data_IF_844339572412
#
_entry.id   IF_844339572412
#
_cell.length_a   1.000
_cell.length_b   1.000
_cell.length_c   1.000
_cell.angle_alpha   90.00
_cell.angle_beta   90.00
_cell.angle_gamma   90.00
#
_symmetry.space_group_name_H-M   'P 1'
#
loop_
_entity.id
_entity.type
_entity.pdbx_description
1 polymer ?
#
# COMPACT_ATOMS: atom_id res chain seq x y z
N UNK A 1 -18.83 1.96 -9.78
CA UNK A 1 -17.48 1.40 -9.80
C UNK A 1 -16.10 1.63 -10.75
N UNK A 2 -17.44 1.59 -12.25
CA UNK A 2 -16.82 2.45 -13.74
C UNK A 2 -15.99 3.81 -12.80
N UNK A 3 -16.65 4.88 -12.89
CA UNK A 3 -16.82 6.29 -12.27
C UNK A 3 -14.89 6.25 -11.28
N UNK A 4 -14.62 5.44 -10.35
CA UNK A 4 -13.28 5.14 -9.54
C UNK A 4 -12.10 4.98 -10.11
N UNK A 5 -12.06 3.58 -10.53
CA UNK A 5 -11.11 3.24 -11.97
C UNK A 5 -10.78 4.06 -13.27
N UNK A 6 -11.80 4.59 -13.30
CA UNK A 6 -11.81 5.89 -14.46
C UNK A 6 -10.69 7.15 -14.10
N UNK A 7 -11.16 7.30 -13.04
CA UNK A 7 -10.91 8.49 -12.25
C UNK A 7 -9.31 8.44 -11.77
N UNK A 8 -9.14 7.23 -11.69
CA UNK A 8 -7.62 7.45 -10.77
C UNK A 8 -6.69 7.13 -12.64
N UNK A 9 -7.30 6.39 -13.33
CA UNK A 9 -6.49 6.52 -14.45
C UNK A 9 -6.54 7.72 -15.07
N UNK A 10 -7.69 8.41 -15.22
CA UNK A 10 -7.52 9.89 -15.23
C UNK A 10 -6.40 10.88 -14.63
N UNK A 11 -5.88 10.67 -13.30
CA UNK A 11 -5.24 11.00 -12.73
C UNK A 11 -4.11 10.85 -13.16
N UNK A 12 -3.46 9.16 -13.26
CA UNK A 12 -2.14 8.83 -13.56
C UNK A 12 -1.45 9.92 -15.10
N UNK A 13 -2.78 9.95 -15.89
CA UNK A 13 -2.53 10.13 -17.25
C UNK A 13 -2.33 11.94 -17.62
N UNK A 14 -2.95 12.52 -16.34
CA UNK A 14 -2.65 13.99 -16.42
C UNK A 14 -1.73 14.44 -15.46
N UNK A 15 -1.16 13.36 -14.38
CA UNK A 15 0.22 13.60 -13.56
C UNK A 15 1.13 13.27 -15.01
N UNK A 16 1.21 12.23 -15.60
CA UNK A 16 1.86 11.97 -16.79
C UNK A 16 2.47 12.75 -17.60
N UNK A 17 1.08 13.33 -18.04
CA UNK A 17 1.51 14.34 -18.91
C UNK A 17 2.38 15.74 -18.71
N UNK A 18 1.71 16.13 -17.52
CA UNK A 18 2.62 17.08 -16.42
C UNK A 18 4.49 16.70 -16.58
N UNK A 19 4.84 15.68 -16.02
CA UNK A 19 5.85 14.99 -16.43
C UNK A 19 6.37 15.10 -17.40
N UNK A 20 5.75 14.92 -18.45
CA UNK A 20 6.48 15.45 -19.79
C UNK A 20 6.38 16.45 -20.14
N UNK A 21 5.60 17.70 -20.07
CA UNK A 21 5.97 18.99 -20.06
C UNK A 21 7.04 19.49 -19.56
N UNK A 22 7.41 19.59 -17.87
CA UNK A 22 8.13 19.95 -17.17
C UNK A 22 9.84 19.06 -18.19
N UNK A 23 9.89 17.83 -18.40
CA UNK A 23 11.12 17.44 -19.29
C UNK A 23 11.43 18.60 -20.99
N UNK A 24 9.98 18.56 -21.36
CA UNK A 24 10.14 19.74 -22.76
C UNK A 24 10.60 21.23 -22.17
N UNK A 25 10.58 21.76 -21.37
CA UNK A 25 10.71 22.79 -21.11
C UNK A 25 11.80 23.48 -19.77
N UNK A 26 12.53 22.02 -19.71
CA UNK A 26 13.68 22.10 -18.71
C UNK A 26 13.46 22.53 -17.49
N UNK A 27 12.33 22.86 -17.23
CA UNK A 27 11.93 23.25 -15.63
C UNK A 27 12.12 22.93 -14.63
N UNK A 28 12.82 21.83 -14.69
CA UNK A 28 13.29 20.84 -13.50
C UNK A 28 14.14 21.11 -12.99
N UNK A 29 14.04 20.94 -11.67
CA UNK A 29 16.02 20.58 -10.68
C UNK A 29 16.72 19.35 -11.26
N UNK A 30 17.74 19.68 -11.54
CA UNK A 30 18.53 19.34 -12.13
C UNK A 30 18.99 17.41 -12.07
N UNK A 31 18.45 17.45 -10.42
CA UNK A 31 18.06 16.05 -10.36
C UNK A 31 17.06 14.86 -11.47
N UNK A 32 16.08 15.83 -11.74
CA UNK A 32 14.71 15.05 -11.84
C UNK A 32 15.34 15.96 -13.58
N UNK A 33 16.05 16.16 -13.93
CA UNK A 33 16.36 16.48 -15.64
C UNK A 33 17.17 15.00 -15.82
N UNK A 34 17.79 14.21 -15.35
CA UNK A 34 18.28 13.05 -15.34
C UNK A 34 18.04 12.42 -14.26
N UNK A 35 16.42 11.83 -14.49
CA UNK A 35 15.78 11.21 -13.14
C UNK A 35 16.48 9.53 -12.68
N UNK A 36 17.70 9.47 -12.59
CA UNK A 36 17.87 8.15 -12.35
C UNK A 36 17.60 7.41 -10.71
N UNK A 37 17.86 6.71 -10.73
CA UNK A 37 17.02 6.53 -9.28
C UNK A 37 17.89 6.55 -8.28
N UNK A 38 19.52 7.12 -8.33
CA UNK A 38 20.01 7.40 -7.51
C UNK A 38 20.23 9.21 -7.33
N UNK A 39 19.72 9.94 -8.17
CA UNK A 39 19.04 11.10 -8.31
C UNK A 39 17.35 11.30 -7.98
N UNK A 40 16.77 10.61 -8.44
CA UNK A 40 15.13 10.41 -7.59
C UNK A 40 15.43 10.30 -5.74
N UNK A 41 16.09 9.40 -5.37
CA UNK A 41 16.46 9.21 -4.17
C UNK A 41 16.73 10.31 -3.46
N UNK A 42 18.09 11.39 -3.80
CA UNK A 42 18.58 13.50 -3.52
C UNK A 42 17.73 13.86 -3.60
N UNK A 43 16.69 14.03 -4.73
CA UNK A 43 15.92 14.73 -4.59
C UNK A 43 14.38 14.06 -3.73
N UNK A 44 14.15 13.15 -3.45
CA UNK A 44 13.47 12.79 -2.31
C UNK A 44 13.93 13.01 -1.17
N UNK A 45 15.17 12.99 -0.51
CA UNK A 45 15.98 13.40 0.86
C UNK A 45 16.20 14.98 0.72
N UNK A 46 15.90 16.21 -0.42
CA UNK A 46 15.82 17.34 -0.53
C UNK A 46 14.38 17.89 -0.16
N UNK A 47 13.74 16.89 -0.46
CA UNK A 47 11.57 17.38 -0.20
C UNK A 47 11.54 17.30 0.98
N UNK A 48 11.53 16.00 1.70
CA UNK A 48 11.14 15.49 2.97
C UNK A 48 11.11 16.28 3.92
N UNK A 49 12.44 17.02 4.62
CA UNK A 49 11.70 18.61 5.60
C UNK A 49 10.88 19.23 5.11
N UNK A 50 10.71 20.13 4.01
CA UNK A 50 9.86 20.98 3.27
C UNK A 50 8.30 20.13 3.25
N UNK A 51 8.26 18.87 3.11
CA UNK A 51 6.74 17.91 3.02
C UNK A 51 5.57 18.95 3.91
N UNK A 52 4.09 18.93 3.08
CA UNK A 52 3.01 19.04 3.44
C UNK A 52 2.06 17.81 4.53
N UNK A 53 1.63 17.90 5.11
CA UNK A 53 1.31 17.00 5.88
C UNK A 53 0.85 16.00 5.61
N UNK A 54 0.19 16.10 4.24
CA UNK A 54 -0.31 15.04 3.38
C UNK A 54 0.65 14.58 2.06
N UNK A 55 1.73 15.35 1.72
CA UNK A 55 3.08 14.93 1.20
C UNK A 55 3.84 13.88 1.68
N UNK A 56 4.18 14.08 3.40
CA UNK A 56 4.59 13.50 4.04
C UNK A 56 3.92 12.19 4.03
N UNK A 57 2.35 12.02 3.96
CA UNK A 57 1.68 10.95 3.99
C UNK A 57 2.16 10.02 2.68
N UNK A 58 1.98 10.30 1.27
CA UNK A 58 2.56 9.68 0.36
C UNK A 58 3.81 9.16 0.19
N UNK A 59 4.77 10.16 0.73
CA UNK A 59 5.99 9.92 0.75
C UNK A 59 6.03 8.50 2.03
N UNK A 60 5.35 8.43 3.15
CA UNK A 60 5.28 6.96 3.99
C UNK A 60 5.18 5.77 3.42
N UNK A 61 3.80 6.21 2.43
CA UNK A 61 3.24 5.26 2.12
C UNK A 61 3.80 4.55 1.05
N UNK A 62 5.19 4.89 0.60
CA UNK A 62 6.21 4.40 -0.75
C UNK A 62 7.52 4.46 -0.03
N UNK A 63 7.78 4.75 1.22
CA UNK A 63 9.24 4.68 1.55
C UNK A 63 9.21 3.65 2.99
N UNK A 64 8.53 4.32 3.85
CA UNK A 64 8.08 3.35 4.82
C UNK A 64 6.57 2.28 4.93
N UNK A 65 6.49 1.09 3.79
CA UNK A 65 4.94 0.96 3.90
C UNK A 65 4.31 0.07 5.37
N UNK A 66 5.26 -0.30 5.75
CA UNK A 66 5.14 -0.75 7.48
C UNK A 66 4.98 -0.29 8.50
N UNK A 67 4.97 1.09 8.37
CA UNK A 67 5.15 2.37 9.05
C UNK A 67 5.77 2.20 10.48
N UNK A 68 6.75 1.63 10.58
CA UNK A 68 8.17 1.32 10.96
C UNK A 68 8.69 2.69 12.11
N UNK A 69 8.99 2.92 13.20
CA UNK A 69 9.14 4.13 14.23
C UNK A 69 10.60 4.34 13.72
N UNK A 70 10.88 5.32 12.96
CA UNK A 70 11.93 5.61 12.89
C UNK A 70 11.78 6.63 11.53
N UNK A 71 12.53 7.54 11.33
CA UNK A 71 12.38 8.92 10.87
C UNK A 71 12.47 8.58 9.62
N UNK A 72 11.79 9.69 8.14
CA UNK A 72 11.53 9.21 6.99
C UNK A 72 12.56 9.63 6.41
N UNK A 73 13.43 10.95 6.63
CA UNK A 73 14.84 10.73 6.16
C UNK A 73 15.86 9.34 5.87
N UNK A 74 15.85 8.83 7.12
CA UNK A 74 16.72 7.62 7.33
C UNK A 74 15.83 6.51 6.67
N UNK A 75 14.92 6.47 6.29
CA UNK A 75 14.08 5.53 5.50
C UNK A 75 14.64 5.99 3.86
N UNK A 76 14.41 6.76 3.76
CA UNK A 76 14.71 7.25 2.29
C UNK A 76 16.27 6.75 1.61
N UNK A 77 17.24 7.30 2.67
CA UNK A 77 18.81 6.81 3.02
C UNK A 77 18.83 5.62 2.69
N UNK A 78 17.90 4.85 3.27
CA UNK A 78 18.32 3.33 3.29
C UNK A 78 17.29 2.76 2.33
N UNK A 79 16.97 3.51 1.48
CA UNK A 79 15.86 2.88 0.55
C UNK A 79 16.60 2.36 -0.82
N UNK A 80 15.96 0.86 -1.33
CA UNK A 80 16.33 0.25 -2.11
C UNK A 80 16.29 1.17 -3.60
N UNK A 81 17.12 1.10 -4.29
CA UNK A 81 17.55 1.95 -5.27
C UNK A 81 16.46 1.60 -6.53
N UNK A 82 16.79 -0.07 -6.70
CA UNK A 82 16.21 -0.73 -7.46
C UNK A 82 14.58 -0.64 -7.11
N UNK A 83 13.77 -0.08 -6.55
CA UNK A 83 12.82 0.07 -6.28
C UNK A 83 12.15 1.25 -6.74
N UNK A 84 12.99 2.34 -6.79
CA UNK A 84 12.74 3.75 -7.72
C UNK A 84 12.56 3.42 -9.38
N UNK A 85 13.21 2.34 -9.23
CA UNK A 85 13.17 2.06 -11.25
C UNK A 85 11.62 2.05 -12.17
N UNK A 86 10.68 1.81 -11.23
CA UNK A 86 9.04 2.14 -12.09
C UNK A 86 9.29 3.83 -11.74
N UNK A 87 9.37 3.82 -10.93
CA UNK A 87 9.13 5.76 -10.73
C UNK A 87 9.92 6.79 -11.82
N UNK A 88 11.11 6.17 -12.03
CA UNK A 88 12.01 6.64 -13.00
C UNK A 88 11.38 6.38 -14.55
N UNK A 89 10.64 5.16 -14.80
CA UNK A 89 10.00 4.99 -15.74
C UNK A 89 9.23 5.23 -16.55
N UNK A 90 7.52 5.83 -15.17
CA UNK A 90 7.14 6.88 -15.49
C UNK A 90 7.50 7.97 -15.54
N UNK A 91 8.18 8.67 -14.89
CA UNK A 91 8.50 10.48 -14.99
C UNK A 91 9.25 10.54 -16.79
N UNK A 92 10.16 9.14 -16.91
CA UNK A 92 10.34 9.22 -18.26
C UNK A 92 9.92 9.16 -19.71
N UNK A 93 8.18 8.48 -18.89
CA UNK A 93 7.16 8.48 -20.36
C UNK A 93 7.51 6.62 -20.91
N UNK A 94 8.35 5.76 -20.36
CA UNK A 94 8.76 4.37 -20.67
C UNK A 94 7.52 3.82 -20.22
N UNK A 95 6.64 3.85 -19.28
CA UNK A 95 5.68 3.50 -18.57
C UNK A 95 4.14 3.99 -18.68
N UNK A 96 3.02 4.04 -19.15
CA UNK A 96 2.39 4.43 -18.84
C UNK A 96 0.83 4.39 -18.48
N UNK A 97 0.87 3.11 -17.62
CA UNK A 97 -0.24 2.69 -16.34
C UNK A 97 1.03 1.82 -15.09
N UNK A 98 1.79 2.90 -14.47
CA UNK A 98 2.84 2.63 -13.28
C UNK A 98 1.44 2.12 -12.00
N UNK A 99 1.24 1.97 -10.87
CA UNK A 99 0.90 1.62 -10.04
C UNK A 99 0.48 2.87 -9.82
N UNK A 100 -0.74 2.99 -8.63
CA UNK A 100 -1.06 4.15 -8.17
C UNK A 100 -0.32 5.24 -6.96
N UNK A 101 0.45 4.36 -5.98
CA UNK A 101 1.34 5.00 -5.38
C UNK A 101 2.80 5.13 -5.96
N UNK A 102 2.64 4.79 -7.26
CA UNK A 102 4.07 5.51 -8.02
C UNK A 102 3.53 6.93 -8.89
N UNK A 103 2.61 6.94 -9.08
CA UNK A 103 1.99 7.93 -9.87
C UNK A 103 1.73 9.01 -8.75
N UNK A 104 1.08 8.87 -7.49
CA UNK A 104 0.77 9.98 -6.44
C UNK A 104 2.65 10.27 -6.01
N UNK A 105 3.26 9.72 -5.77
CA UNK A 105 4.79 9.74 -5.42
C UNK A 105 5.28 11.54 -6.72
N UNK A 106 5.04 10.96 -8.22
CA UNK A 106 5.77 12.01 -9.24
C UNK A 106 4.62 12.95 -8.92
N UNK A 107 3.43 13.12 -8.65
CA UNK A 107 3.05 14.15 -8.41
C UNK A 107 3.40 15.28 -7.06
N UNK A 108 3.57 14.52 -6.30
CA UNK A 108 4.28 15.53 -5.49
C UNK A 108 6.19 15.73 -5.99
N UNK A 109 6.58 14.88 -6.44
CA UNK A 109 8.05 15.05 -6.75
C UNK A 109 8.01 16.56 -7.96
N UNK A 110 6.80 16.62 -8.86
CA UNK A 110 6.68 17.52 -9.83
C UNK A 110 6.10 18.69 -9.64
N UNK A 111 5.35 18.86 -7.92
CA UNK A 111 4.73 20.09 -7.89
C UNK A 111 3.37 20.23 -8.37
N UNK A 112 2.62 19.09 -8.79
CA UNK A 112 1.52 18.95 -9.58
C UNK A 112 0.37 19.10 -8.64
N UNK A 113 -0.73 20.26 -8.92
CA UNK A 113 -1.78 20.41 -8.56
C UNK A 113 -2.75 20.28 -8.52
N UNK A 114 -4.02 19.72 -8.36
CA UNK A 114 -4.36 19.64 -6.58
C UNK A 114 -3.59 18.52 -6.17
N UNK A 115 -3.04 17.94 -5.03
CA UNK A 115 -2.30 16.90 -4.92
C UNK A 115 -2.34 16.42 -3.06
N UNK A 116 -2.98 15.39 -2.25
CA UNK A 116 -2.81 14.37 -3.12
C UNK A 116 -4.22 14.20 -3.99
N UNK A 117 -4.13 12.71 -4.64
CA UNK A 117 -5.10 11.85 -5.18
C UNK A 117 -6.67 12.53 -4.31
N UNK A 118 -6.88 12.49 -3.61
CA UNK A 118 -8.25 12.45 -2.95
C UNK A 118 -8.77 13.95 -3.33
N UNK A 119 -7.89 15.12 -3.22
CA UNK A 119 -7.85 16.37 -3.33
C UNK A 119 -8.73 16.86 -4.39
N UNK A 120 -7.51 15.95 -5.72
CA UNK A 120 -7.45 15.90 -6.84
C UNK A 120 -8.70 15.15 -7.55
N UNK A 121 -9.44 14.43 -7.22
CA UNK A 121 -10.79 13.55 -6.81
C UNK A 121 -11.70 14.49 -6.64
N UNK A 122 -11.97 15.45 -5.35
CA UNK A 122 -13.01 16.24 -5.16
C UNK A 122 -13.31 17.43 -6.05
N UNK A 123 -12.02 17.71 -6.34
CA UNK A 123 -12.40 18.75 -7.18
C UNK A 123 -12.42 18.54 -8.85
N UNK A 124 -12.40 17.57 -9.38
CA UNK A 124 -13.03 16.79 -10.62
C UNK A 124 -14.29 16.36 -9.90
N UNK A 125 -15.04 16.13 -8.99
CA UNK A 125 -15.99 15.61 -8.84
C UNK A 125 -17.05 17.11 -8.38
N UNK A 126 -16.69 17.83 -7.73
CA UNK A 126 -17.30 19.37 -7.54
C UNK A 126 -17.88 20.00 -9.22
N UNK A 127 -16.90 19.51 -10.07
CA UNK A 127 -17.06 19.78 -11.78
C UNK A 127 -18.79 19.31 -12.29
N UNK A 128 -19.38 18.29 -11.55
CA UNK A 128 -20.55 17.33 -12.20
C UNK A 128 -21.26 18.05 -11.45
N UNK A 129 -22.64 18.27 -12.11
CA UNK A 129 -23.67 18.68 -11.45
C UNK A 129 -24.34 18.10 -10.85
N UNK A 130 -25.27 18.08 -9.15
CA UNK A 130 -26.11 17.63 -9.04
C UNK A 130 -27.31 17.30 -9.19
N UNK A 131 -27.67 15.87 -10.02
CA UNK A 131 -28.45 15.09 -10.43
C UNK A 131 -28.62 14.14 -10.31
N UNK A 132 -29.81 13.01 -9.49
CA UNK A 132 -29.89 11.53 -9.28
C UNK A 132 -29.50 11.21 -7.74
N UNK A 133 -30.75 11.09 -6.91
CA UNK A 133 -30.62 10.48 -5.96
C UNK A 133 -31.50 9.26 -6.06
N UNK A 134 -31.64 8.31 -5.89
CA UNK A 134 -32.47 7.12 -5.39
C UNK A 134 -32.05 6.46 -4.43
N UNK A 135 -33.35 6.23 -3.43
CA UNK A 135 -33.35 5.62 -1.94
C UNK A 135 -33.37 3.84 -1.93
N UNK A 136 -32.49 3.39 -0.95
CA UNK A 136 -32.71 1.90 -0.53
C UNK A 136 -33.50 1.76 0.97
N UNK A 137 -34.59 0.88 0.55
CA UNK A 137 -35.28 0.28 1.36
C UNK A 137 -35.38 -1.06 2.10
N UNK A 138 -35.26 -1.37 3.01
CA UNK A 138 -34.92 -2.40 3.76
C UNK A 138 -35.85 -3.37 4.13
N UNK A 139 -35.13 -4.51 4.03
CA UNK A 139 -35.48 -5.77 5.06
C UNK A 139 -34.66 -7.36 4.75
N UNK A 140 -34.37 -8.05 5.53
CA UNK A 140 -35.27 -8.47 6.51
C UNK A 140 -34.64 -10.51 6.31
N UNK A 141 -34.66 -11.32 6.80
CA UNK A 141 -34.16 -11.92 7.62
C UNK A 141 -33.40 -13.34 8.07
N UNK A 142 -33.04 -13.84 8.78
CA UNK A 142 -33.23 -15.01 9.37
C UNK A 142 -32.40 -16.30 8.36
N UNK A 143 -31.97 -17.31 9.46
CA UNK A 143 -30.74 -17.84 11.03
C UNK A 143 -30.71 -19.18 10.81
N UNK A 144 -29.76 -19.65 11.11
CA UNK A 144 -28.93 -20.77 12.36
C UNK A 144 -28.77 -21.54 10.89
N UNK A 145 -27.69 -22.20 11.80
CA UNK A 145 -26.64 -22.32 12.63
C UNK A 145 -25.14 -23.42 12.34
N UNK A 146 -24.26 -23.16 12.84
CA UNK A 146 -23.22 -23.62 13.45
C UNK A 146 -23.25 -25.61 13.30
N UNK A 147 -21.31 -25.89 12.56
CA UNK A 147 -21.07 -26.96 13.73
C UNK A 147 -19.00 -26.40 13.10
N UNK A 148 -18.45 -26.82 14.33
CA UNK A 148 -17.45 -26.49 14.96
C UNK A 148 -16.57 -27.74 13.94
N UNK A 149 -15.01 -27.79 14.17
CA UNK A 149 -14.29 -29.04 14.19
C UNK A 149 -13.00 -28.58 13.57
N UNK A 150 -12.10 -28.48 14.95
CA UNK A 150 -10.70 -28.38 15.37
C UNK A 150 -10.02 -29.70 14.07
N UNK A 151 -9.01 -29.03 14.20
CA UNK A 151 -7.30 -28.67 14.58
C UNK A 151 -5.89 -29.13 13.75
N UNK A 152 -4.87 -28.11 14.04
CA UNK A 152 -3.23 -29.16 14.45
C UNK A 152 -2.85 -29.33 13.69
N UNK A 153 -1.66 -28.83 13.45
CA UNK A 153 -0.48 -29.63 12.53
C UNK A 153 0.49 -29.36 12.22
N UNK A 154 1.42 -27.56 12.01
CA UNK A 154 3.25 -28.04 12.39
C UNK A 154 3.61 -28.42 11.56
N UNK A 155 4.35 -28.05 10.53
CA UNK A 155 5.47 -27.41 10.97
C UNK A 155 6.42 -28.43 10.37
N UNK A 156 6.90 -28.00 8.93
CA UNK A 156 8.68 -28.98 9.36
C UNK A 156 9.17 -27.78 7.79
N UNK A 157 10.21 -27.34 8.34
CA UNK A 157 11.63 -26.63 7.76
C UNK A 157 12.23 -27.91 7.92
N UNK A 158 13.53 -27.92 6.98
CA UNK A 158 14.82 -27.62 6.96
C UNK A 158 15.68 -26.69 6.13
N UNK A 159 16.68 -26.08 6.30
CA UNK A 159 17.62 -24.96 5.58
C UNK A 159 18.54 -26.21 5.69
N UNK A 160 20.06 -25.64 4.70
CA UNK A 160 21.38 -25.37 4.71
C UNK A 160 21.61 -26.36 3.47
N UNK A 161 22.46 -25.82 2.81
CA UNK A 161 23.74 -26.04 1.57
C UNK A 161 24.46 -24.74 1.39
N UNK A 162 25.73 -24.97 1.96
CA UNK A 162 26.57 -23.99 2.19
C UNK A 162 27.51 -23.99 0.48
N UNK A 163 27.89 -22.53 0.40
CA UNK A 163 29.43 -22.02 0.39
C UNK A 163 30.14 -22.68 -1.09
N UNK A 164 31.17 -22.64 -1.09
CA UNK A 164 32.03 -21.50 -0.75
C UNK A 164 32.89 -20.76 -2.53
N UNK A 165 34.36 -20.41 -2.65
CA UNK A 165 34.87 -19.10 -2.45
C UNK A 165 35.36 -18.03 -3.72
N UNK A 166 35.61 -17.25 -3.50
CA UNK A 166 37.33 -16.63 -3.85
C UNK A 166 37.80 -15.50 -3.70
N UNK A 167 38.91 -15.72 -3.12
CA UNK A 167 39.98 -15.00 -2.89
C UNK A 167 40.40 -13.65 -3.70
N UNK A 168 40.92 -12.61 -3.22
CA UNK A 168 41.94 -11.89 -3.43
C UNK A 168 42.53 -10.58 -3.01
N UNK A 169 43.53 -10.18 -2.17
CA UNK A 169 44.24 -10.00 -1.26
C UNK A 169 44.68 -8.09 -1.95
N UNK A 170 45.18 -7.57 -0.42
CA UNK A 170 46.14 -7.16 -0.49
C UNK A 170 45.59 -5.27 -0.35
N UNK A 171 46.76 -4.68 1.02
CA UNK A 171 46.89 -3.35 0.78
C UNK A 171 46.83 -2.72 2.52
N UNK A 172 48.10 -3.50 2.96
CA UNK A 172 48.53 -2.31 4.51
C UNK A 172 48.89 -0.98 4.26
N UNK A 173 48.86 0.08 5.13
CA UNK A 173 49.93 0.44 6.03
C UNK A 173 49.42 1.44 7.30
N UNK A 174 50.17 1.59 8.20
CA UNK A 174 49.63 2.17 9.25
C UNK A 174 49.65 3.56 9.44
N UNK A 175 48.91 3.79 10.47
CA UNK A 175 49.29 5.21 11.47
C UNK A 175 48.27 5.23 13.02
N UNK A 176 49.04 4.93 14.01
CA UNK A 176 48.52 5.50 14.85
C UNK A 176 46.99 5.81 15.80
N UNK A 177 46.38 5.27 16.43
CA UNK A 177 45.30 5.57 16.94
C UNK A 177 44.76 4.93 18.44
N UNK A 178 45.94 4.55 19.69
CA UNK A 178 46.31 4.19 20.38
C UNK A 178 46.60 4.52 21.44
N UNK A 179 45.77 5.96 21.48
CA UNK A 179 45.91 6.99 23.11
C UNK A 179 44.63 7.56 23.32
N UNK A 180 43.40 6.76 23.39
CA UNK A 180 42.17 7.64 23.69
C UNK A 180 41.29 6.72 24.47
N UNK A 181 41.84 6.05 25.28
CA UNK A 181 40.03 4.49 25.53
C UNK A 181 40.28 3.91 27.22
N UNK A 182 40.92 4.75 28.20
CA UNK A 182 40.57 4.86 29.58
C UNK A 182 39.73 5.30 29.86
N UNK A 183 38.54 6.10 29.98
CA UNK A 183 37.74 6.45 30.75
C UNK A 183 36.49 6.84 30.65
N UNK A 184 35.28 6.14 29.63
CA UNK A 184 33.63 6.03 29.68
C UNK A 184 33.16 4.90 30.33
N UNK A 185 33.64 3.66 30.52
CA UNK A 185 32.73 2.55 30.36
C UNK A 185 31.78 2.61 31.47
N UNK A 186 31.27 2.98 32.96
CA UNK A 186 30.08 2.98 33.11
C UNK A 186 28.97 4.25 33.23
N UNK A 187 29.22 4.97 32.60
CA UNK A 187 28.53 6.37 32.02
C UNK A 187 27.54 5.56 30.88
N UNK A 188 28.14 5.09 29.96
CA UNK A 188 27.31 4.40 28.67
C UNK A 188 26.41 3.12 28.69
N UNK A 189 26.60 2.07 29.91
CA UNK A 189 26.04 1.18 29.93
C UNK A 189 24.54 1.68 30.88
N UNK A 190 24.74 2.78 31.58
CA UNK A 190 23.09 3.35 32.63
C UNK A 190 22.05 3.89 31.60
N UNK A 191 22.71 4.86 30.45
CA UNK A 191 21.88 5.21 29.51
C UNK A 191 20.87 3.81 28.48
N UNK A 192 22.17 3.68 27.80
CA UNK A 192 21.56 2.17 26.55
C UNK A 192 20.32 1.43 27.98
N UNK A 193 20.63 1.19 28.38
CA UNK A 193 19.53 0.42 29.62
C UNK A 193 18.13 1.01 30.01
N UNK A 194 18.47 2.41 30.02
CA UNK A 194 17.55 3.34 30.27
C UNK A 194 16.38 3.59 29.03
N UNK A 195 17.54 3.49 27.97
CA UNK A 195 16.57 4.28 26.12
C UNK A 195 15.99 2.97 26.07
N UNK A 196 16.58 1.75 25.82
CA UNK A 196 15.82 0.70 25.44
C UNK A 196 14.55 -0.04 26.61
N UNK A 197 14.02 0.35 27.90
CA UNK A 197 13.05 0.24 28.70
C UNK A 197 12.28 1.09 28.40
N UNK A 198 12.65 2.42 27.85
CA UNK A 198 11.82 3.39 27.30
C UNK A 198 11.14 3.39 25.98
N UNK A 199 11.56 3.00 25.02
CA UNK A 199 11.48 2.34 23.85
C UNK A 199 10.78 1.62 23.84
N UNK A 200 10.53 0.76 24.63
CA UNK A 200 9.63 -0.67 24.98
C UNK A 200 8.52 -0.11 25.31
N UNK A 201 8.18 0.91 26.05
CA UNK A 201 7.19 1.13 26.65
C UNK A 201 6.19 2.26 25.99
N UNK A 202 6.67 2.87 24.57
CA UNK A 202 6.25 3.59 23.56
C UNK A 202 5.88 3.37 22.84
N UNK A 203 5.59 2.03 22.36
CA UNK A 203 5.21 1.37 21.16
C UNK A 203 4.00 0.69 21.37
N UNK A 204 2.69 2.27 21.06
CA UNK A 204 1.31 1.99 21.64
C UNK A 204 1.17 0.65 20.29
N UNK A 205 0.47 -0.38 20.49
CA UNK A 205 0.49 -1.61 19.26
C UNK A 205 -0.73 -1.12 18.66
N UNK A 206 -0.72 -1.31 17.34
CA UNK A 206 -2.40 -1.02 16.47
C UNK A 206 -3.01 -1.97 16.88
N UNK A 207 -3.91 -1.57 17.83
CA UNK A 207 -4.82 -2.54 18.43
C UNK A 207 -6.04 -2.54 17.27
N UNK A 208 -6.40 -2.16 16.21
CA UNK A 208 -7.27 -1.75 15.47
C UNK A 208 -7.06 -2.16 14.20
N UNK A 209 -8.01 -2.15 13.13
CA UNK A 209 -8.28 -1.96 11.63
C UNK A 209 -9.31 -1.76 10.89
N UNK A 210 -8.90 -1.15 9.88
CA UNK A 210 -10.22 -0.74 8.73
C UNK A 210 -9.91 -1.19 7.45
N UNK A 211 -10.77 -1.44 6.52
CA UNK A 211 -10.75 -1.96 5.29
C UNK A 211 -10.40 -0.42 4.22
N UNK A 212 -9.18 -0.78 3.39
CA UNK A 212 -8.58 0.42 2.65
C UNK A 212 -9.09 -0.52 1.50
N UNK A 213 -9.70 0.16 0.58
CA UNK A 213 -9.50 -0.54 -0.90
C UNK A 213 -9.47 -2.37 -1.22
N UNK A 214 -8.53 -2.63 -1.03
CA UNK A 214 -8.12 -4.09 -1.56
C UNK A 214 -8.23 -5.15 0.17
N UNK A 215 -7.86 -4.31 1.59
CA UNK A 215 -7.31 -5.12 2.32
C UNK A 215 -7.68 -4.41 3.43
N UNK A 216 -7.45 -4.91 4.86
CA UNK A 216 -7.69 -4.71 6.16
C UNK A 216 -6.16 -4.18 6.49
N UNK A 217 -6.28 -2.56 7.12
CA UNK A 217 -4.84 -1.99 7.75
C UNK A 217 -4.64 -1.70 9.01
N UNK A 218 -4.20 -2.57 9.73
CA UNK A 218 -4.06 -1.57 11.59
C UNK A 218 -3.67 -0.18 11.32
N UNK A 219 -4.21 0.05 12.83
CA UNK A 219 -4.17 1.63 12.79
C UNK A 219 -4.60 1.33 14.59
N UNK A 220 -4.50 2.68 15.07
CA UNK A 220 -4.77 2.92 16.52
C UNK A 220 -6.35 3.14 16.14
N UNK A 221 -7.03 2.64 17.77
CA UNK A 221 -8.25 2.96 17.73
C UNK A 221 -9.06 3.76 17.88
N UNK A 222 -7.91 4.70 18.14
CA UNK A 222 -8.73 6.64 18.03
C UNK A 222 -8.58 6.97 16.87
N UNK A 223 -7.97 5.95 15.74
CA UNK A 223 -8.21 7.38 14.67
C UNK A 223 -9.11 7.74 13.66
N UNK A 224 -9.42 8.96 13.40
CA UNK A 224 -10.30 9.53 12.39
C UNK A 224 -9.72 9.54 11.22
N UNK A 225 -10.23 8.61 11.01
CA UNK A 225 -10.35 8.07 9.01
C UNK A 225 -12.18 8.90 8.82
N UNK A 226 -12.14 9.83 7.38
CA UNK A 226 -13.50 9.83 7.30
C UNK A 226 -14.17 8.81 6.60
N UNK A 227 -15.31 8.02 6.89
CA UNK A 227 -16.01 7.32 5.76
C UNK A 227 -16.14 5.83 5.97
N UNK A 228 -15.00 5.51 7.32
CA UNK A 228 -14.63 4.35 7.56
C UNK A 228 -14.87 3.51 8.84
N UNK A 229 -15.54 2.59 8.96
CA UNK A 229 -15.37 1.52 10.71
C UNK A 229 -14.29 1.23 11.28
N UNK A 230 -13.48 1.39 11.93
CA UNK A 230 -12.53 1.00 12.68
C UNK A 230 -13.23 -0.05 13.45
N UNK A 231 -12.19 -1.11 13.32
CA UNK A 231 -12.88 -2.37 14.21
C UNK A 231 -11.49 -2.77 14.70
N UNK A 232 -11.76 -3.61 16.14
CA UNK A 232 -10.93 -4.51 16.51
C UNK A 232 -9.78 -5.45 15.45
N UNK A 233 -8.66 -5.23 16.06
CA UNK A 233 -7.33 -5.79 14.57
C UNK A 233 -7.65 -7.75 15.24
N UNK A 234 -8.26 -7.72 13.74
CA UNK A 234 -8.11 -9.11 13.23
C UNK A 234 -6.42 -9.46 12.60
N UNK A 235 -5.56 -10.12 13.20
CA UNK A 235 -4.63 -10.49 12.46
C UNK A 235 -4.25 -11.52 11.00
N UNK A 236 -5.91 -12.56 11.20
CA UNK A 236 -5.57 -13.48 9.98
C UNK A 236 -5.98 -12.38 8.79
N UNK A 237 -7.07 -11.70 8.81
CA UNK A 237 -7.92 -10.69 8.26
C UNK A 237 -6.74 -9.84 7.31
N UNK A 238 -6.28 -8.98 8.33
CA UNK A 238 -5.01 -8.05 8.28
C UNK A 238 -4.15 -8.88 6.91
N UNK A 239 -3.34 -10.14 7.37
CA UNK A 239 -2.28 -10.64 6.39
C UNK A 239 -3.37 -11.88 5.12
N UNK A 240 -4.33 -12.41 5.43
CA UNK A 240 -5.45 -13.03 4.18
C UNK A 240 -6.05 -12.74 3.33
N UNK A 241 -7.01 -11.51 4.18
CA UNK A 241 -7.89 -11.13 3.31
C UNK A 241 -7.68 -10.18 2.74
N UNK A 242 -7.99 -10.23 1.20
CA UNK A 242 -7.77 -9.85 0.19
C UNK A 242 -9.06 -9.59 -0.79
N UNK A 243 -9.61 -8.38 -1.11
CA UNK A 243 -9.96 -8.01 -2.65
C UNK A 243 -9.90 -9.03 -3.47
N UNK A 244 -10.04 -9.37 -4.57
CA UNK A 244 -9.34 -10.15 -6.09
C UNK A 244 -10.07 -8.94 -6.80
N UNK A 245 -8.76 -8.07 -7.31
CA UNK A 245 -8.42 -6.98 -7.70
C UNK A 245 -9.41 -7.00 -9.52
N UNK A 246 -8.64 -8.33 -10.13
CA UNK A 246 -8.88 -8.60 -11.36
C UNK A 246 -9.79 -9.96 -11.59
N UNK A 247 -10.85 -9.97 -11.31
CA UNK A 247 -12.22 -11.04 -11.00
C UNK A 247 -11.92 -11.88 -12.90
N UNK A 248 -11.83 -11.22 -13.70
CA UNK A 248 -11.36 -11.70 -15.21
C UNK A 248 -9.89 -12.62 -14.83
N UNK A 249 -9.15 -13.10 -14.08
CA UNK A 249 -8.22 -13.95 -14.01
C UNK A 249 -9.24 -15.49 -13.34
N UNK A 250 -10.33 -15.26 -12.75
CA UNK A 250 -10.76 -16.41 -12.19
C UNK A 250 -11.20 -17.14 -13.49
N UNK A 251 -11.26 -18.41 -12.82
CA UNK A 251 -11.43 -19.33 -13.56
C UNK A 251 -12.45 -20.78 -12.93
N UNK A 252 -12.56 -21.78 -13.81
CA UNK A 252 -13.66 -23.05 -13.37
C UNK A 252 -13.10 -23.33 -12.22
N UNK A 253 -11.70 -23.30 -12.30
CA UNK A 253 -10.44 -23.72 -10.86
C UNK A 253 -11.01 -23.31 -10.04
N UNK A 254 -11.82 -21.84 -10.01
CA UNK A 254 -11.65 -21.04 -8.54
C UNK A 254 -12.55 -21.04 -7.47
N UNK A 255 -14.14 -21.95 -8.03
CA UNK A 255 -14.95 -22.06 -7.68
C UNK A 255 -14.61 -23.36 -6.06
N UNK A 256 -15.32 -23.04 -5.26
CA UNK A 256 -14.79 -22.85 -3.90
C UNK A 256 -14.06 -22.89 -2.89
N UNK A 257 -13.16 -22.19 -4.11
CA UNK A 257 -11.59 -21.63 -3.06
C UNK A 257 -11.47 -19.92 -3.24
N UNK A 258 -12.69 -19.03 -3.57
CA UNK A 258 -12.45 -17.86 -3.54
C UNK A 258 -14.12 -17.63 -3.46
N UNK A 259 -14.20 -15.96 -2.31
CA UNK A 259 -15.68 -16.18 -1.54
C UNK A 259 -16.23 -14.55 -2.31
N UNK A 260 -17.49 -14.66 -2.92
CA UNK A 260 -17.98 -13.14 -3.13
C UNK A 260 -18.65 -12.53 -2.17
N UNK A 261 -18.95 -11.13 -2.56
CA UNK A 261 -20.30 -10.37 -2.19
C UNK A 261 -20.90 -9.21 -3.67
N UNK A 262 -22.25 -9.36 -3.62
CA UNK A 262 -22.67 -8.80 -4.23
C UNK A 262 -22.76 -7.31 -3.59
N UNK A 263 -22.20 -6.13 -3.96
CA UNK A 263 -22.60 -4.81 -4.07
C UNK A 263 -24.46 -4.31 -4.29
N UNK A 264 -24.40 -4.73 -5.44
CA UNK A 264 -25.81 -4.36 -6.10
C UNK A 264 -26.26 -6.24 -7.02
N UNK A 265 -27.04 -6.28 -7.36
CA UNK A 265 -27.94 -7.92 -8.19
C UNK A 265 -27.38 -7.56 -9.42
N UNK A 266 -26.57 -7.23 -10.16
CA UNK A 266 -25.72 -7.13 -11.43
C UNK A 266 -24.54 -7.04 -11.20
N UNK A 267 -23.40 -6.91 -9.89
CA UNK A 267 -22.14 -6.91 -9.52
C UNK A 267 -21.77 -8.18 -8.62
N UNK A 268 -20.69 -9.01 -8.85
CA UNK A 268 -20.23 -9.26 -7.68
C UNK A 268 -18.59 -8.92 -7.43
N UNK A 269 -18.21 -8.92 -6.05
CA UNK A 269 -16.61 -8.67 -5.69
C UNK A 269 -15.95 -10.08 -5.01
N UNK A 270 -15.33 -10.18 -5.79
CA UNK A 270 -14.59 -11.74 -4.92
C UNK A 270 -13.36 -11.51 -4.32
N UNK A 271 -12.78 -12.19 -3.34
CA UNK A 271 -12.26 -12.39 -1.94
C UNK A 271 -11.75 -13.79 -1.85
N UNK A 272 -10.24 -13.41 -1.43
CA UNK A 272 -9.41 -14.34 -1.20
C UNK A 272 -9.83 -15.36 0.33
N UNK A 273 -10.89 -15.25 0.71
CA UNK A 273 -10.95 -15.54 2.06
C UNK A 273 -13.04 -15.35 2.36
N UNK A 274 -12.99 -16.30 3.52
CA UNK A 274 -14.38 -16.30 4.07
C UNK A 274 -14.31 -14.46 5.26
N UNK A 275 -15.48 -14.27 5.18
CA UNK A 275 -15.43 -13.40 6.24
C UNK A 275 -16.90 -11.93 5.87
N UNK A 276 -16.53 -11.15 6.66
CA UNK A 276 -17.73 -9.96 6.39
C UNK A 276 -17.36 -9.12 5.04
N UNK A 277 -18.59 -9.14 4.52
CA UNK A 277 -18.49 -8.16 3.13
C UNK A 277 -17.99 -6.77 3.58
N UNK A 278 -17.16 -5.94 3.12
CA UNK A 278 -16.39 -5.20 3.76
C UNK A 278 -17.07 -3.71 3.71
N UNK A 279 -18.02 -3.69 2.76
CA UNK A 279 -18.96 -2.08 2.68
C UNK A 279 -19.99 -2.88 3.08
N UNK A 280 -20.55 -3.51 4.30
CA UNK A 280 -21.66 -4.14 4.57
C UNK A 280 -21.26 -5.47 5.63
N UNK A 281 -21.05 -5.01 7.10
CA UNK A 281 -20.48 -5.98 8.01
C UNK A 281 -21.43 -6.56 8.43
N UNK A 282 -22.70 -6.52 7.98
CA UNK A 282 -23.49 -7.45 8.31
C UNK A 282 -24.24 -8.73 6.91
N UNK A 283 -23.85 -8.23 6.41
CA UNK A 283 -23.36 -9.74 5.33
C UNK A 283 -22.40 -10.15 5.07
N UNK A 284 -22.23 -11.70 5.24
CA UNK A 284 -21.32 -12.22 4.65
C UNK A 284 -21.00 -12.81 3.45
N UNK A 285 -19.43 -13.04 3.00
CA UNK A 285 -18.89 -13.44 1.75
C UNK A 285 -19.52 -14.81 1.34
N UNK A 286 -20.46 -15.55 0.52
CA UNK A 286 -20.57 -16.73 0.28
C UNK A 286 -19.13 -17.31 -0.94
N UNK A 287 -19.03 -18.36 -0.51
CA UNK A 287 -18.43 -19.01 -1.10
C UNK A 287 -18.52 -19.43 -2.81
N UNK A 288 -17.32 -18.82 -3.87
CA UNK A 288 -17.88 -18.44 -5.17
C UNK A 288 -18.31 -20.16 -5.58
N UNK A 289 -19.69 -20.33 -6.22
CA UNK A 289 -20.17 -21.23 -7.06
C UNK A 289 -19.82 -21.34 -8.57
N UNK A 290 -19.56 -22.49 -9.13
CA UNK A 290 -20.01 -22.94 -10.62
C UNK A 290 -20.55 -21.48 -11.19
N UNK A 291 -21.70 -21.35 -11.09
CA UNK A 291 -22.53 -20.54 -11.38
C UNK A 291 -22.32 -18.87 -11.12
N UNK A 292 -21.56 -18.63 -10.26
CA UNK A 292 -21.72 -17.42 -9.58
C UNK A 292 -20.31 -16.86 -10.55
N UNK A 293 -19.40 -17.46 -10.81
CA UNK A 293 -18.12 -17.48 -11.62
C UNK A 293 -18.49 -17.07 -12.93
N UNK A 294 -19.34 -18.15 -13.55
CA UNK A 294 -19.72 -18.21 -14.80
C UNK A 294 -20.51 -16.87 -15.27
N UNK A 295 -21.75 -16.19 -14.20
CA UNK A 295 -22.44 -15.30 -14.70
C UNK A 295 -21.57 -14.28 -14.45
N UNK A 296 -20.63 -13.89 -13.59
CA UNK A 296 -20.26 -12.86 -12.97
C UNK A 296 -18.45 -12.07 -14.21
N UNK A 297 -18.14 -13.65 -13.93
CA UNK A 297 -16.83 -13.64 -14.75
C UNK A 297 -16.66 -13.62 -16.39
N UNK A 298 -16.94 -14.96 -16.69
CA UNK A 298 -16.91 -15.56 -18.17
C UNK A 298 -18.02 -15.36 -18.94
N UNK A 299 -19.40 -14.73 -17.99
CA UNK A 299 -20.35 -14.28 -19.52
C UNK A 299 -20.11 -13.07 -19.20
N UNK A 300 -19.07 -11.84 -18.58
CA UNK A 300 -19.15 -10.35 -18.80
C UNK A 300 -18.74 -10.14 -20.21
N UNK A 301 -18.19 -11.27 -21.57
CA UNK A 301 -17.65 -11.03 -22.20
C UNK A 301 -18.46 -11.03 -23.54
N UNK A 302 -19.59 -11.77 -23.38
CA UNK A 302 -20.67 -12.00 -24.08
C UNK A 302 -22.14 -11.46 -24.54
N UNK A 303 -21.91 -10.17 -24.03
CA UNK A 303 -22.99 -9.49 -24.74
C UNK A 303 -22.45 -8.24 -25.70
N UNK A 304 -23.58 -8.25 -26.70
CA UNK A 304 -22.95 -7.95 -27.98
C UNK A 304 -23.67 -6.60 -27.45
N UNK A 305 -22.58 -5.80 -27.86
CA UNK A 305 -22.47 -4.18 -28.15
C UNK A 305 -24.03 -4.08 -28.93
#
# INVERSE_FOLDING_TARGET
MYNFVAMIDRFIEEVRNACLDLGRRQSLPGELENPSPANLKIYCLKLVNGLSREDKQTFTEFFNPFNEDVDLATRIEKFDLDKLKPLQHFITGRTTKPKENIAKLAAVLIDFHPRPYSKWRDAANSSIPDDIAIEKDNSGDADVPHTEGDGLGAEVKPAVGDMPPSEKKSGEKPSKFNVWLKLWKPVLYGTVALTIVAAALSSARKQCMYWKVDRYVPVHCHEKIADVEIIPVDRDMVKRFRKITQPDTLTLNSVGKVWYGKPTPDSAEFYTMAGSFPKDRRKELKPASEYIIKKYVLNKHNKPQ
#
